data_IF_305072696876
#
_entry.id   IF_305072696876
#
_cell.length_a   1.000
_cell.length_b   1.000
_cell.length_c   1.000
_cell.angle_alpha   90.00
_cell.angle_beta   90.00
_cell.angle_gamma   90.00
#
_symmetry.space_group_name_H-M   'P 1'
#
loop_
_entity.id
_entity.type
_entity.pdbx_description
1 polymer ?
#
# COMPACT_ATOMS: atom_id res chain seq x y z
N UNK A 1 9.96 3.12 -9.29
CA UNK A 1 10.58 2.21 -8.03
C UNK A 1 11.60 3.27 -7.14
N UNK A 2 12.52 3.30 -8.48
CA UNK A 2 13.62 4.59 -7.75
C UNK A 2 13.44 6.24 -7.03
N UNK A 3 12.41 6.75 -7.82
CA UNK A 3 11.60 7.76 -7.60
C UNK A 3 11.25 7.50 -6.40
N UNK A 4 10.43 6.61 -6.28
CA UNK A 4 10.02 6.46 -4.17
C UNK A 4 10.73 6.40 -3.86
N UNK A 5 11.45 5.67 -3.61
CA UNK A 5 12.89 4.95 -2.99
C UNK A 5 13.62 6.76 -2.46
N UNK A 6 13.67 7.14 -3.77
CA UNK A 6 14.64 8.73 -3.13
C UNK A 6 13.46 9.27 -2.34
N UNK A 7 12.28 9.86 -2.80
CA UNK A 7 11.52 10.62 -2.01
C UNK A 7 11.32 9.92 -0.73
N UNK A 8 11.00 8.55 -0.15
CA UNK A 8 10.75 8.14 1.41
C UNK A 8 12.57 8.60 1.89
N UNK A 9 13.11 8.14 1.11
CA UNK A 9 14.63 8.63 1.56
C UNK A 9 14.78 10.19 2.72
N UNK A 10 14.33 11.19 1.51
CA UNK A 10 14.28 12.60 1.40
C UNK A 10 13.41 12.72 2.64
N UNK A 11 12.24 11.98 2.82
CA UNK A 11 11.18 12.19 4.06
C UNK A 11 11.51 11.86 5.28
N UNK A 12 12.14 10.53 5.49
CA UNK A 12 13.04 10.25 6.12
C UNK A 12 14.00 11.44 6.94
N UNK A 13 15.08 11.54 5.60
CA UNK A 13 16.02 12.72 6.23
C UNK A 13 15.32 13.70 7.11
N UNK A 14 14.35 13.95 6.56
CA UNK A 14 14.22 15.59 7.12
C UNK A 14 13.20 15.10 8.49
N UNK A 15 12.75 14.53 8.48
CA UNK A 15 12.09 13.59 9.63
C UNK A 15 13.09 13.34 11.07
N UNK A 16 14.29 12.71 10.50
CA UNK A 16 15.44 12.97 11.22
C UNK A 16 16.07 14.52 11.73
N UNK A 17 16.15 15.63 10.74
CA UNK A 17 16.34 16.55 10.94
C UNK A 17 15.35 17.43 11.69
N UNK A 18 14.26 17.06 11.96
CA UNK A 18 13.52 17.82 12.78
C UNK A 18 12.77 17.25 13.84
N UNK A 19 13.23 15.52 14.24
CA UNK A 19 14.06 15.06 15.60
C UNK A 19 14.73 15.23 16.31
N UNK A 20 15.84 15.65 15.76
CA UNK A 20 17.09 16.46 16.30
C UNK A 20 16.45 18.14 16.62
N UNK A 21 16.04 18.44 16.16
CA UNK A 21 15.76 19.65 16.61
C UNK A 21 14.47 19.79 17.66
N UNK A 22 13.30 18.85 17.76
CA UNK A 22 12.29 18.32 19.04
C UNK A 22 13.32 18.12 20.26
N UNK A 23 14.67 17.64 19.86
CA UNK A 23 15.40 16.80 21.33
C UNK A 23 16.02 18.06 21.67
N UNK A 24 16.54 19.14 20.65
CA UNK A 24 17.08 20.46 21.34
C UNK A 24 16.73 20.89 22.46
N UNK A 25 15.32 21.48 21.62
CA UNK A 25 14.17 21.81 22.21
C UNK A 25 13.50 21.27 23.70
N UNK A 26 13.80 20.04 24.05
CA UNK A 26 13.32 19.43 24.86
C UNK A 26 11.82 19.05 24.90
N UNK A 27 11.33 18.86 23.57
CA UNK A 27 10.14 18.01 23.26
C UNK A 27 9.84 16.68 22.81
N UNK A 28 10.32 15.92 24.51
CA UNK A 28 10.31 14.47 23.80
C UNK A 28 8.79 13.78 23.36
N UNK A 29 7.97 14.33 23.22
CA UNK A 29 6.70 13.61 22.50
C UNK A 29 7.03 13.92 20.75
N UNK A 30 7.68 15.18 20.50
CA UNK A 30 7.82 15.32 18.97
C UNK A 30 8.98 14.55 18.73
N UNK A 31 9.91 14.33 19.19
CA UNK A 31 10.92 13.71 19.41
C UNK A 31 10.48 12.02 19.37
N UNK A 32 9.82 11.46 20.27
CA UNK A 32 9.59 10.13 19.97
C UNK A 32 8.74 9.95 18.83
N UNK A 33 8.07 11.08 18.38
CA UNK A 33 6.92 10.46 17.43
C UNK A 33 7.54 10.20 15.69
N UNK A 34 8.80 11.50 16.15
CA UNK A 34 9.49 11.81 14.93
C UNK A 34 10.71 10.40 14.63
N UNK A 35 10.74 9.74 15.83
CA UNK A 35 11.66 8.48 15.63
C UNK A 35 11.01 7.23 15.19
N UNK A 36 9.70 7.33 15.87
CA UNK A 36 9.09 6.14 15.23
C UNK A 36 8.98 6.04 13.96
N UNK A 37 9.06 7.23 13.13
CA UNK A 37 8.80 7.67 11.70
C UNK A 37 10.22 7.54 10.76
N UNK A 38 10.73 7.49 11.74
CA UNK A 38 12.23 7.19 11.22
C UNK A 38 13.20 5.89 11.33
N UNK A 39 12.40 5.47 12.03
CA UNK A 39 13.06 3.71 12.24
C UNK A 39 13.26 3.00 10.86
N UNK A 40 14.56 2.74 10.67
CA UNK A 40 14.62 2.09 9.53
C UNK A 40 14.29 0.20 9.45
N UNK A 41 13.77 -0.36 9.30
CA UNK A 41 13.85 -2.04 8.77
C UNK A 41 15.43 -1.68 8.41
N UNK A 42 16.14 -2.88 9.49
CA UNK A 42 17.36 -2.94 9.34
C UNK A 42 17.59 -4.41 8.75
N UNK A 43 18.98 -5.11 7.94
CA UNK A 43 19.03 -6.02 7.63
C UNK A 43 18.52 -6.90 9.11
N UNK A 44 19.43 -6.75 10.24
CA UNK A 44 19.23 -7.55 11.21
C UNK A 44 17.42 -7.78 11.55
N UNK A 45 16.98 -6.54 11.65
CA UNK A 45 15.40 -6.29 11.68
C UNK A 45 14.87 -7.61 11.16
N UNK A 46 15.03 -7.48 9.96
CA UNK A 46 14.79 -8.81 8.83
C UNK A 46 15.24 -10.46 9.43
N UNK A 47 16.49 -10.01 9.51
CA UNK A 47 16.53 -11.60 10.14
C UNK A 47 16.46 -12.06 11.41
N UNK A 48 16.20 -11.08 11.83
CA UNK A 48 15.39 -11.22 13.43
C UNK A 48 13.96 -11.77 13.03
N UNK A 49 13.26 -11.23 12.97
CA UNK A 49 11.91 -11.34 12.62
C UNK A 49 12.09 -13.02 11.81
N UNK A 50 12.36 -13.19 10.91
CA UNK A 50 12.53 -14.01 9.82
C UNK A 50 12.54 -15.28 11.26
N UNK A 51 13.87 -15.33 12.35
CA UNK A 51 14.50 -16.07 13.10
C UNK A 51 12.98 -16.40 13.93
N UNK A 52 12.66 -15.43 14.80
CA UNK A 52 11.72 -15.16 15.03
C UNK A 52 10.15 -16.34 14.66
N UNK A 53 9.57 -16.07 13.17
CA UNK A 53 8.80 -16.91 13.34
C UNK A 53 9.38 -18.06 12.75
N UNK A 54 10.47 -18.49 12.12
CA UNK A 54 11.15 -20.07 11.95
C UNK A 54 10.68 -20.29 13.52
N UNK A 55 11.37 -19.99 14.59
CA UNK A 55 11.15 -20.60 15.75
C UNK A 55 9.91 -20.39 16.24
N UNK A 56 8.58 -19.55 15.84
CA UNK A 56 6.91 -20.28 16.13
C UNK A 56 6.59 -20.87 15.33
N UNK A 57 7.38 -21.92 13.68
CA UNK A 57 6.34 -22.50 13.18
C UNK A 57 5.72 -21.87 12.48
N UNK A 58 6.02 -20.39 11.44
CA UNK A 58 5.09 -19.73 10.65
C UNK A 58 5.85 -19.87 9.56
N UNK A 59 5.37 -20.01 8.62
CA UNK A 59 6.02 -20.15 7.47
C UNK A 59 5.98 -18.75 7.00
N UNK A 60 7.17 -18.58 6.18
CA UNK A 60 7.78 -17.46 6.03
C UNK A 60 7.84 -17.79 3.94
N UNK A 61 7.73 -17.05 3.32
CA UNK A 61 7.70 -16.22 1.72
C UNK A 61 8.43 -15.79 1.09
N UNK A 62 9.61 -15.54 0.75
CA UNK A 62 10.12 -14.98 0.25
C UNK A 62 9.04 -14.08 -1.71
N UNK A 63 9.21 -12.79 -1.22
CA UNK A 63 8.63 -12.82 -2.42
C UNK A 63 9.37 -11.85 -3.39
N UNK A 64 9.04 -12.69 -4.91
CA UNK A 64 10.03 -12.15 -5.49
C UNK A 64 10.75 -10.66 -6.07
N UNK A 65 9.17 -9.42 -5.66
CA UNK A 65 9.18 -8.40 -5.74
C UNK A 65 8.78 -7.51 -4.83
N UNK A 66 6.92 -7.57 -4.86
CA UNK A 66 6.63 -6.74 -4.14
C UNK A 66 5.39 -7.93 -3.12
N UNK A 67 5.79 -7.72 -1.51
CA UNK A 67 4.78 -8.43 -0.86
C UNK A 67 3.44 -8.82 -1.14
N UNK A 68 2.67 -7.31 -1.07
CA UNK A 68 1.23 -7.42 -1.30
C UNK A 68 0.88 -8.04 -2.47
N UNK A 69 1.28 -7.93 -3.91
CA UNK A 69 1.36 -9.22 -4.64
C UNK A 69 1.88 -10.40 -4.25
N UNK A 70 2.40 -11.09 -4.14
CA UNK A 70 2.90 -12.25 -3.35
C UNK A 70 1.64 -12.67 -2.31
N UNK A 71 1.31 -12.10 -1.59
CA UNK A 71 -0.19 -12.50 -1.00
C UNK A 71 -1.46 -12.45 -1.52
N UNK A 72 -1.60 -11.38 -2.48
CA UNK A 72 -2.38 -11.49 -3.72
C UNK A 72 -2.72 -12.31 -4.00
N UNK A 73 -1.12 -13.15 -4.79
CA UNK A 73 -0.89 -14.00 -5.75
C UNK A 73 -1.72 -15.67 -4.89
N UNK A 74 -1.47 -15.66 -3.57
CA UNK A 74 -1.40 -16.67 -2.48
C UNK A 74 -2.67 -16.94 -2.57
N UNK A 75 -3.68 -16.15 -2.34
CA UNK A 75 -4.19 -15.70 -1.74
C UNK A 75 -5.55 -16.07 -3.16
N UNK A 76 -4.99 -15.59 -4.44
CA UNK A 76 -5.83 -16.22 -5.59
C UNK A 76 -5.67 -17.54 -6.08
N UNK A 77 -4.58 -18.18 -5.93
CA UNK A 77 -4.81 -19.75 -5.88
C UNK A 77 -5.34 -20.22 -4.85
N UNK A 78 -5.10 -20.20 -3.65
CA UNK A 78 -5.99 -20.73 -2.65
C UNK A 78 -5.18 -20.86 -1.33
N UNK A 79 -3.83 -20.95 -2.02
CA UNK A 79 -2.65 -21.28 -0.50
C UNK A 79 -2.77 -20.20 0.55
N UNK A 80 -4.01 -18.82 0.63
CA UNK A 80 -4.17 -18.32 1.60
C UNK A 80 -5.42 -18.03 1.57
N UNK A 81 -6.17 -18.06 2.79
CA UNK A 81 -7.76 -17.81 2.70
C UNK A 81 -8.00 -16.69 2.50
N UNK A 82 -6.96 -15.57 3.25
CA UNK A 82 -7.08 -14.20 3.22
C UNK A 82 -5.59 -13.35 2.51
N UNK A 83 -5.32 -12.28 2.24
CA UNK A 83 -4.06 -10.99 2.43
C UNK A 83 -4.61 -10.32 4.00
N UNK A 84 -3.62 -10.59 4.62
CA UNK A 84 -3.14 -9.11 5.54
C UNK A 84 -2.26 -7.94 5.18
N UNK A 85 -3.78 -7.03 5.29
CA UNK A 85 -2.70 -5.95 5.05
C UNK A 85 -3.35 -4.43 5.38
N UNK A 86 -2.60 -3.08 5.39
CA UNK A 86 -3.35 -1.98 6.28
C UNK A 86 -3.68 -1.29 4.92
N UNK A 87 -2.88 -1.38 3.77
CA UNK A 87 -3.00 -0.88 2.15
C UNK A 87 -4.07 -1.48 1.42
N UNK A 88 -4.45 -0.83 0.51
CA UNK A 88 -5.61 -1.70 -0.58
C UNK A 88 -4.53 -1.90 -1.27
N UNK A 89 -3.68 -1.52 -1.88
CA UNK A 89 -2.67 -2.97 -3.47
C UNK A 89 -2.78 -4.03 -3.20
N UNK A 90 -3.22 -4.83 -2.10
CA UNK A 90 -3.06 -6.29 -2.40
C UNK A 90 -4.93 -6.75 -3.40
N UNK A 91 -6.05 -5.53 -3.28
CA UNK A 91 -6.19 -5.32 -4.06
C UNK A 91 -6.38 -5.15 -5.55
N UNK A 92 -5.73 -3.93 -6.00
CA UNK A 92 -5.27 -4.06 -7.38
C UNK A 92 -4.18 -5.02 -7.83
N UNK A 93 -3.75 -5.84 -7.20
CA UNK A 93 -2.93 -6.90 -7.45
C UNK A 93 -3.87 -8.01 -7.80
N UNK A 94 -4.66 -7.86 -7.27
CA UNK A 94 -5.81 -9.15 -7.51
C UNK A 94 -6.10 -10.12 -6.56
N UNK A 95 -6.03 -9.91 -5.25
CA UNK A 95 -6.64 -10.50 -4.20
C UNK A 95 -8.00 -10.22 -3.82
N UNK A 96 -8.45 -11.36 -3.65
CA UNK A 96 -9.95 -11.66 -3.36
C UNK A 96 -10.47 -11.32 -2.37
N UNK A 97 -9.37 -11.44 -1.19
CA UNK A 97 -10.08 -11.05 0.13
C UNK A 97 -8.96 -10.61 0.86
N UNK A 98 -9.23 -9.17 1.40
CA UNK A 98 -7.92 -8.67 2.07
C UNK A 98 -8.67 -8.07 3.91
N UNK A 99 -7.85 -8.34 4.86
CA UNK A 99 -8.16 -8.37 6.10
C UNK A 99 -7.41 -7.30 6.56
N UNK A 100 -7.96 -6.02 6.91
CA UNK A 100 -7.70 -4.47 7.37
C UNK A 100 -7.62 -4.68 9.09
N UNK A 101 -6.98 -4.01 9.57
CA UNK A 101 -7.13 -3.50 10.86
C UNK A 101 -6.49 -4.44 11.66
N UNK A 102 -5.94 -5.67 11.43
CA UNK A 102 -5.47 -6.69 12.22
C UNK A 102 -4.72 -6.29 13.25
N UNK A 103 -3.83 -5.85 13.59
CA UNK A 103 -2.98 -5.42 14.88
C UNK A 103 -3.81 -4.10 15.50
N UNK A 104 -4.68 -3.13 15.18
CA UNK A 104 -5.28 -1.39 15.55
C UNK A 104 -6.54 -2.53 16.51
N UNK A 105 -6.98 -1.51 17.68
CA UNK A 105 -8.05 -1.81 19.15
C UNK A 105 -9.73 -2.46 18.28
N UNK A 106 -9.22 -1.93 16.59
CA UNK A 106 -10.97 -1.98 16.71
C UNK A 106 -10.84 -3.39 15.98
N UNK A 107 -12.42 -3.81 15.34
CA UNK A 107 -12.57 -5.18 14.80
C UNK A 107 -11.66 -5.30 13.44
N UNK A 108 -11.47 -6.25 13.30
CA UNK A 108 -10.80 -6.51 11.71
C UNK A 108 -12.14 -5.95 10.54
N UNK A 109 -11.10 -5.51 9.55
CA UNK A 109 -12.20 -5.20 8.48
C UNK A 109 -11.81 -6.33 7.21
N UNK A 110 -13.04 -6.55 6.56
CA UNK A 110 -12.67 -7.33 5.56
C UNK A 110 -13.23 -6.72 3.93
N UNK A 111 -12.50 -6.89 3.41
CA UNK A 111 -12.32 -6.30 1.69
C UNK A 111 -12.49 -7.42 1.27
N UNK A 112 -13.67 -7.71 0.08
CA UNK A 112 -13.86 -8.60 -0.84
C UNK A 112 -13.94 -7.98 -2.29
N UNK A 113 -12.86 -8.40 -3.02
CA UNK A 113 -12.91 -7.15 -4.15
C UNK A 113 -13.97 -7.47 -4.95
N UNK A 114 -14.92 -9.22 -4.76
CA UNK A 114 -15.78 -9.16 -6.02
C UNK A 114 -17.26 -8.13 -5.21
N UNK A 115 -16.92 -8.03 -4.26
CA UNK A 115 -17.94 -7.03 -3.41
C UNK A 115 -18.21 -5.86 -4.03
N UNK A 116 -16.68 -5.44 -4.29
CA UNK A 116 -16.41 -3.79 -4.06
C UNK A 116 -16.68 -3.36 -5.67
N UNK A 117 -16.04 -4.70 -6.17
CA UNK A 117 -16.30 -4.30 -7.49
C UNK A 117 -17.93 -4.05 -8.29
N UNK A 118 -19.05 -4.55 -7.93
CA UNK A 118 -20.34 -4.79 -8.06
C UNK A 118 -20.81 -3.82 -7.15
N UNK A 119 -20.57 -3.36 -6.23
CA UNK A 119 -20.69 -1.81 -5.24
C UNK A 119 -20.75 -0.71 -6.06
N UNK A 120 -19.67 -0.44 -6.86
CA UNK A 120 -19.10 0.14 -7.67
C UNK A 120 -19.53 0.39 -9.21
N UNK A 121 -19.98 -0.48 -9.49
CA UNK A 121 -20.26 -1.39 -10.65
C UNK A 121 -19.21 -1.10 -11.86
N UNK A 122 -17.84 -1.51 -11.68
CA UNK A 122 -17.13 -1.41 -12.59
C UNK A 122 -15.94 -2.69 -12.45
N UNK A 123 -15.58 -2.48 -13.75
CA UNK A 123 -14.24 -4.20 -13.65
C UNK A 123 -13.06 -4.18 -13.00
N UNK A 124 -12.84 -4.94 -12.82
CA UNK A 124 -11.39 -5.30 -12.33
C UNK A 124 -10.17 -4.16 -12.74
N UNK A 125 -10.48 -4.15 -14.47
CA UNK A 125 -9.25 -3.45 -15.16
C UNK A 125 -9.45 -1.86 -14.36
N UNK A 126 -11.15 -1.50 -14.55
CA UNK A 126 -11.30 -0.54 -14.66
C UNK A 126 -10.68 0.17 -13.01
N UNK A 127 -10.90 -0.99 -12.13
CA UNK A 127 -10.23 -0.24 -10.93
C UNK A 127 -8.55 -0.08 -11.16
N UNK A 128 -8.60 -0.60 -11.60
CA UNK A 128 -6.41 -0.53 -12.14
C UNK A 128 -6.25 0.62 -12.36
N UNK A 129 -7.23 0.92 -13.44
CA UNK A 129 -7.49 2.28 -14.55
C UNK A 129 -7.22 3.50 -13.45
N UNK A 130 -8.35 3.48 -12.39
CA UNK A 130 -8.69 4.16 -11.10
C UNK A 130 -7.36 4.70 -10.91
N UNK A 131 -6.69 3.53 -10.26
CA UNK A 131 -5.39 3.80 -9.72
C UNK A 131 -4.44 4.68 -10.13
N UNK A 132 -4.14 3.95 -11.74
CA UNK A 132 -3.14 4.46 -11.97
C UNK A 132 -3.49 6.15 -12.51
N UNK A 133 -4.69 6.09 -13.10
CA UNK A 133 -5.49 7.70 -12.95
C UNK A 133 -5.21 8.60 -11.74
N UNK A 134 -5.00 8.40 -10.72
CA UNK A 134 -4.91 8.93 -9.57
C UNK A 134 -2.97 8.99 -8.25
N UNK A 135 -2.64 7.90 -9.34
CA UNK A 135 -0.93 7.44 -9.12
C UNK A 135 -1.15 6.63 -7.66
N UNK A 136 -0.10 5.85 -8.25
CA UNK A 136 0.57 4.43 -7.17
C UNK A 136 1.91 5.10 -6.92
N UNK A 137 2.54 3.74 -6.63
CA UNK A 137 3.97 3.51 -6.14
C UNK A 137 4.75 3.53 -7.09
N UNK A 138 4.32 3.39 -8.26
CA UNK A 138 4.64 2.86 -9.98
C UNK A 138 4.57 4.22 -11.01
N UNK A 139 3.38 4.94 -10.34
CA UNK A 139 3.72 6.07 -11.54
C UNK A 139 2.75 7.00 -11.00
N UNK A 140 2.96 8.37 -11.19
CA UNK A 140 2.76 9.96 -10.62
C UNK A 140 1.23 10.22 -10.74
N UNK A 141 0.20 9.06 -11.76
CA UNK A 141 -0.95 9.55 -11.89
C UNK A 141 -1.30 11.00 -12.52
N UNK A 142 -2.20 11.57 -12.72
CA UNK A 142 -2.99 12.08 -13.44
C UNK A 142 -3.25 13.89 -12.79
N UNK A 143 -2.29 14.77 -12.90
CA UNK A 143 -2.66 15.93 -12.08
C UNK A 143 -3.81 16.77 -11.77
N UNK A 144 -4.51 16.55 -10.71
CA UNK A 144 -5.92 17.28 -10.27
C UNK A 144 -6.89 16.11 -10.10
N UNK A 145 -6.48 14.90 -10.84
CA UNK A 145 -7.10 13.56 -10.70
C UNK A 145 -7.25 12.73 -9.58
N UNK A 146 -8.39 13.07 -8.70
CA UNK A 146 -8.51 12.42 -7.80
C UNK A 146 -9.33 10.69 -7.93
N UNK A 147 -9.72 10.03 -7.09
CA UNK A 147 -10.15 8.79 -6.77
C UNK A 147 -11.89 8.95 -7.74
N UNK A 148 -12.75 10.02 -7.06
CA UNK A 148 -13.80 10.40 -7.09
C UNK A 148 -14.26 10.78 -9.06
N UNK A 149 -12.37 11.82 -9.20
CA UNK A 149 -12.75 12.30 -10.93
C UNK A 149 -12.65 10.77 -11.58
N UNK A 150 -11.31 10.34 -11.12
CA UNK A 150 -10.94 8.96 -11.70
C UNK A 150 -12.23 7.89 -12.44
N UNK A 151 -12.87 7.78 -10.88
CA UNK A 151 -13.95 6.38 -11.02
C UNK A 151 -15.31 7.00 -11.95
N UNK A 152 -15.44 8.22 -12.33
CA UNK A 152 -16.52 8.90 -12.90
C UNK A 152 -15.76 8.83 -14.32
N UNK A 153 -15.13 9.34 -14.89
CA UNK A 153 -14.10 9.62 -15.96
C UNK A 153 -14.47 8.06 -16.69
N UNK A 154 -13.37 7.19 -15.93
CA UNK A 154 -13.31 5.50 -15.94
C UNK A 154 -14.96 5.25 -16.64
N UNK A 155 -16.12 5.33 -15.96
CA UNK A 155 -17.28 4.46 -16.50
C UNK A 155 -17.65 5.61 -17.28
N UNK A 156 -17.24 6.90 -17.71
CA UNK A 156 -17.86 7.43 -18.76
C UNK A 156 -17.27 6.82 -19.97
N UNK A 157 -15.95 7.00 -20.04
CA UNK A 157 -14.92 6.32 -21.64
C UNK A 157 -14.53 5.08 -21.65
N UNK A 158 -14.69 4.37 -20.31
CA UNK A 158 -14.62 2.61 -20.53
C UNK A 158 -13.39 2.33 -20.01
N UNK A 159 -11.59 3.38 -20.57
CA UNK A 159 -10.51 2.63 -20.22
C UNK A 159 -9.39 3.78 -20.06
N UNK A 160 -8.67 3.32 -19.55
CA UNK A 160 -7.53 4.73 -19.25
C UNK A 160 -7.20 5.37 -20.31
N UNK A 161 -7.25 4.95 -21.51
CA UNK A 161 -6.17 5.18 -23.10
C UNK A 161 -7.57 6.43 -23.35
N UNK A 162 -9.00 5.87 -23.35
CA UNK A 162 -10.09 6.45 -23.73
C UNK A 162 -9.85 8.12 -22.81
N UNK A 163 -10.14 7.76 -21.54
CA UNK A 163 -9.78 9.04 -20.66
C UNK A 163 -8.64 10.19 -21.09
N UNK A 164 -7.77 9.30 -21.00
CA UNK A 164 -6.49 10.33 -21.65
C UNK A 164 -6.45 11.15 -22.90
N UNK A 165 -7.19 10.52 -23.99
CA UNK A 165 -7.42 10.86 -24.77
C UNK A 165 -8.47 11.70 -25.05
N UNK A 166 -9.33 11.83 -24.29
CA UNK A 166 -10.66 12.88 -24.28
C UNK A 166 -10.44 13.86 -23.54
N UNK A 167 -9.00 13.93 -22.67
CA UNK A 167 -7.89 15.39 -21.93
C UNK A 167 -7.22 15.93 -22.98
N UNK A 168 -6.66 15.51 -24.07
CA UNK A 168 -5.74 15.87 -24.81
C UNK A 168 -4.70 16.06 -24.32
#
# INVERSE_FOLDING_TARGET
KDDEVAKRREARENAEKRKQEAESRGDAVEAARLEARTQRLTDTIHETSREVLRLLDVPVVEAPAEGEAQCAYMNRIGDADYSGSEDYDTMLFGGPRTLRQLTSKGNPELMDLEATLADHDITYEQLVDVAMLCGTDFNEGVRGVGPKTAMKAVKEHGDLFAVLSARG
#
